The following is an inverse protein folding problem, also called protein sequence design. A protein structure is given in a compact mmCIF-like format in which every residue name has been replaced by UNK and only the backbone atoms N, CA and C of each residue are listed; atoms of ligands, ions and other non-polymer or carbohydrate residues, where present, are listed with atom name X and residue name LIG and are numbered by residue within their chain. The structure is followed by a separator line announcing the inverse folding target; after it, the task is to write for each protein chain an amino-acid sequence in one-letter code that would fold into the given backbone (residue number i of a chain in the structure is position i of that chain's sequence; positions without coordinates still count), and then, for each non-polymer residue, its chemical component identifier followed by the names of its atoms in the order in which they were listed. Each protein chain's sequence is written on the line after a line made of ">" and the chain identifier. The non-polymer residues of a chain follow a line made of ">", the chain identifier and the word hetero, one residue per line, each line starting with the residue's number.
data_IF_842668712589
#
_entry.id   IF_842668712589
#
_cell.length_a   1.000
_cell.length_b   1.000
_cell.length_c   1.000
_cell.angle_alpha   90.00
_cell.angle_beta   90.00
_cell.angle_gamma   90.00
#
_symmetry.space_group_name_H-M   'P 1'
#
loop_
_entity.id
_entity.type
_entity.pdbx_description
1 polymer ?
#
# COMPACT_ATOMS: atom_id res chain seq x y z
N UNK A 1 -60.63 38.30 -10.53
CA UNK A 1 -58.75 38.51 -9.83
C UNK A 1 -58.64 36.90 -9.24
N UNK A 2 -57.54 36.43 -10.42
CA UNK A 2 -56.77 35.23 -10.44
C UNK A 2 -55.48 35.53 -9.97
N UNK A 3 -55.08 34.73 -8.61
CA UNK A 3 -53.95 35.06 -7.83
C UNK A 3 -52.85 34.08 -8.32
N UNK A 4 -51.81 34.11 -9.17
CA UNK A 4 -50.71 33.44 -9.75
C UNK A 4 -49.32 33.00 -8.34
N UNK A 5 -49.51 31.84 -8.15
CA UNK A 5 -48.87 31.32 -7.14
C UNK A 5 -47.92 30.24 -7.23
N UNK A 6 -47.43 30.50 -8.21
CA UNK A 6 -46.69 28.89 -8.81
C UNK A 6 -45.32 29.15 -9.35
N UNK A 7 -44.44 30.51 -9.12
CA UNK A 7 -43.34 31.00 -10.14
C UNK A 7 -42.10 30.72 -8.60
N UNK A 8 -42.07 30.86 -7.68
CA UNK A 8 -41.43 31.12 -6.40
C UNK A 8 -41.18 29.52 -5.74
N UNK A 9 -41.70 28.38 -5.83
CA UNK A 9 -41.53 27.00 -5.42
C UNK A 9 -40.66 26.02 -5.97
N UNK A 10 -41.02 26.06 -7.75
CA UNK A 10 -40.42 25.36 -8.42
C UNK A 10 -38.88 26.22 -8.62
N UNK A 11 -38.36 27.63 -8.27
CA UNK A 11 -36.90 27.87 -8.40
C UNK A 11 -35.91 27.46 -7.14
N UNK A 12 -36.38 26.85 -6.04
CA UNK A 12 -35.87 26.76 -4.90
C UNK A 12 -35.89 25.19 -5.30
N UNK A 13 -36.76 24.67 -5.88
CA UNK A 13 -36.34 22.91 -6.04
C UNK A 13 -35.23 22.34 -6.60
N UNK A 14 -35.08 23.92 -7.79
CA UNK A 14 -33.90 23.38 -8.38
C UNK A 14 -32.32 23.53 -8.12
N UNK A 15 -32.73 24.94 -6.63
CA UNK A 15 -30.92 25.33 -6.34
C UNK A 15 -31.19 24.09 -5.47
N UNK A 16 -31.56 23.10 -4.94
CA UNK A 16 -31.19 22.43 -3.81
C UNK A 16 -30.63 20.98 -4.15
N UNK A 17 -31.54 20.45 -5.76
CA UNK A 17 -30.99 19.43 -6.60
C UNK A 17 -29.70 19.46 -7.03
N UNK A 18 -28.97 21.10 -7.32
CA UNK A 18 -27.38 21.06 -8.27
C UNK A 18 -26.47 21.14 -7.18
N UNK A 19 -26.94 20.80 -5.07
CA UNK A 19 -26.33 21.37 -4.62
C UNK A 19 -25.51 19.80 -3.79
N UNK A 20 -26.60 18.91 -4.13
CA UNK A 20 -26.35 17.55 -3.69
C UNK A 20 -25.07 16.68 -4.69
N UNK A 21 -25.37 16.98 -5.92
CA UNK A 21 -23.75 16.83 -6.77
C UNK A 21 -22.24 16.82 -6.24
N UNK A 22 -21.85 17.64 -5.40
CA UNK A 22 -21.24 18.38 -5.17
C UNK A 22 -20.38 17.77 -4.21
N UNK A 23 -21.06 16.48 -3.68
CA UNK A 23 -21.05 15.65 -2.79
C UNK A 23 -20.08 14.19 -2.74
N UNK A 24 -19.65 13.99 -4.25
CA UNK A 24 -19.02 13.03 -4.31
C UNK A 24 -17.46 13.22 -4.16
N UNK A 25 -17.21 13.43 -2.58
CA UNK A 25 -15.88 13.47 -2.20
C UNK A 25 -15.02 12.56 -2.87
N UNK A 26 -14.38 12.92 -4.12
CA UNK A 26 -13.29 11.78 -4.30
C UNK A 26 -12.44 11.85 -3.78
N UNK A 27 -12.17 10.51 -2.43
CA UNK A 27 -11.62 9.84 -1.74
C UNK A 27 -10.25 10.18 -3.14
N UNK A 28 -9.90 11.41 -3.12
CA UNK A 28 -7.97 10.83 -3.51
C UNK A 28 -7.75 10.13 -2.08
N UNK A 29 -7.66 8.51 -2.63
CA UNK A 29 -6.61 7.64 -2.19
C UNK A 29 -5.46 8.51 -2.34
N UNK A 30 -4.45 9.41 -1.29
CA UNK A 30 -3.08 9.89 -1.38
C UNK A 30 -2.64 8.59 -1.48
N UNK A 31 -1.91 8.13 -2.85
CA UNK A 31 -1.13 6.91 -3.45
C UNK A 31 0.36 7.42 -2.28
N UNK A 32 -0.09 6.76 -1.29
CA UNK A 32 1.15 6.33 -0.34
C UNK A 32 2.67 6.53 -1.01
N UNK A 33 3.50 7.58 -1.89
CA UNK A 33 3.81 7.15 -3.03
C UNK A 33 4.94 6.08 -2.61
N UNK A 34 5.08 5.10 -3.06
CA UNK A 34 5.97 3.73 -3.68
C UNK A 34 7.23 4.89 -4.32
N UNK A 35 8.46 4.35 -4.11
CA UNK A 35 9.78 5.20 -5.10
C UNK A 35 10.60 4.10 -5.14
N UNK A 36 11.22 4.42 -6.58
CA UNK A 36 12.45 3.58 -6.48
C UNK A 36 13.27 4.05 -5.69
N UNK A 37 14.79 3.33 -5.16
CA UNK A 37 15.99 3.74 -4.71
C UNK A 37 16.38 4.57 -5.41
N UNK A 38 17.12 4.41 -6.84
CA UNK A 38 17.17 4.68 -7.55
C UNK A 38 16.16 4.86 -8.43
N UNK A 39 16.36 6.63 -9.12
CA UNK A 39 15.00 6.79 -10.04
C UNK A 39 15.21 6.85 -11.85
N UNK A 40 16.48 6.52 -11.57
CA UNK A 40 16.97 6.16 -13.45
C UNK A 40 17.73 4.53 -13.24
N UNK A 41 17.73 3.58 -12.21
CA UNK A 41 17.69 2.26 -12.44
C UNK A 41 17.16 1.73 -13.56
N UNK A 42 18.06 0.48 -14.48
CA UNK A 42 16.86 -0.44 -15.30
C UNK A 42 16.73 -1.57 -14.07
N UNK A 43 16.04 -1.26 -13.52
CA UNK A 43 15.37 -3.07 -12.43
C UNK A 43 14.70 -3.79 -13.85
N UNK A 44 15.67 -5.03 -13.36
CA UNK A 44 14.78 -6.10 -14.07
C UNK A 44 13.06 -6.89 -13.63
N UNK A 45 12.79 -6.28 -12.55
CA UNK A 45 11.39 -6.45 -12.08
C UNK A 45 11.23 -4.53 -11.71
N UNK A 46 10.38 -4.55 -12.42
CA UNK A 46 9.05 -3.43 -12.43
C UNK A 46 7.88 -3.59 -10.97
N UNK A 47 7.83 -2.88 -9.86
CA UNK A 47 6.64 -2.73 -9.19
C UNK A 47 5.99 -1.46 -9.63
N UNK A 48 4.87 -1.79 -10.02
CA UNK A 48 3.87 -1.12 -10.17
C UNK A 48 2.46 -0.82 -8.86
N UNK A 49 2.29 -1.21 -8.34
CA UNK A 49 2.16 -0.85 -6.70
C UNK A 49 2.26 -1.52 -5.14
N UNK A 50 2.13 -1.25 -4.68
CA UNK A 50 2.21 -1.95 -3.17
C UNK A 50 0.19 -1.70 -2.40
N UNK A 51 -0.11 -2.61 -2.31
CA UNK A 51 -1.58 -2.72 -2.11
C UNK A 51 -1.40 -3.40 -0.42
N UNK A 52 -1.62 -2.75 1.05
CA UNK A 52 -1.41 -3.15 2.03
C UNK A 52 -3.16 -3.34 3.01
N UNK A 53 -3.12 -4.48 3.21
CA UNK A 53 -4.46 -4.58 3.97
C UNK A 53 -4.09 -5.23 5.62
N UNK A 54 -5.10 -4.61 6.30
CA UNK A 54 -5.59 -3.24 6.55
C UNK A 54 -4.57 -2.00 6.64
N UNK A 55 -5.77 -0.88 5.99
CA UNK A 55 -4.71 0.10 5.44
C UNK A 55 -6.00 1.78 6.54
N UNK A 56 -4.78 2.14 8.00
CA UNK A 56 -4.23 1.37 8.39
C UNK A 56 -3.89 -0.09 8.96
N UNK A 57 -2.90 -0.60 9.25
CA UNK A 57 -2.47 -1.92 9.91
C UNK A 57 -3.44 -1.77 11.56
N UNK A 58 -3.70 -2.60 11.59
CA UNK A 58 -4.40 -2.43 13.07
C UNK A 58 -3.32 -3.68 14.16
N UNK A 59 -2.82 -3.23 15.21
CA UNK A 59 -1.96 -3.60 16.05
C UNK A 59 -2.88 -4.86 17.06
N UNK A 60 -1.72 -6.34 16.86
CA UNK A 60 -2.31 -7.61 16.90
C UNK A 60 -3.07 -8.16 16.11
N UNK A 61 -3.35 -8.18 14.71
CA UNK A 61 -4.17 -8.12 13.88
C UNK A 61 -3.13 -8.49 12.95
N UNK A 62 -3.19 -9.83 12.08
CA UNK A 62 -2.14 -9.92 10.66
C UNK A 62 -3.09 -8.84 9.85
N UNK A 63 -2.21 -8.49 8.96
CA UNK A 63 -1.66 -7.80 7.71
C UNK A 63 -1.31 -8.43 6.62
N UNK A 64 -1.57 -7.82 5.64
CA UNK A 64 -1.27 -8.37 4.08
C UNK A 64 -0.17 -7.36 3.35
N UNK A 65 0.56 -7.46 2.62
CA UNK A 65 1.50 -6.68 1.43
C UNK A 65 0.60 -7.52 0.33
N UNK A 66 0.63 -6.76 -0.53
CA UNK A 66 0.40 -7.57 -1.81
C UNK A 66 0.93 -6.41 -2.81
N UNK A 67 2.37 -6.88 -3.44
CA UNK A 67 3.20 -5.73 -4.11
C UNK A 67 2.70 -6.31 -5.59
N UNK A 68 2.34 -5.69 -6.50
CA UNK A 68 2.15 -5.91 -7.88
C UNK A 68 3.41 -5.92 -8.76
N UNK A 69 4.24 -6.43 -9.44
CA UNK A 69 5.62 -6.78 -10.33
C UNK A 69 5.26 -7.63 -11.58
N UNK A 70 5.98 -6.97 -12.09
CA UNK A 70 6.48 -7.13 -13.89
C UNK A 70 7.90 -7.39 -13.96
N UNK A 71 8.21 -8.32 -14.81
CA UNK A 71 9.53 -8.98 -15.50
C UNK A 71 9.46 -9.38 -16.72
N UNK A 72 10.49 -9.39 -17.28
CA UNK A 72 10.72 -9.82 -19.02
C UNK A 72 11.17 -11.11 -18.59
N UNK A 73 11.88 -11.38 -17.66
CA UNK A 73 13.04 -12.95 -17.57
C UNK A 73 12.50 -14.22 -16.34
N UNK A 74 12.35 -15.58 -16.95
CA UNK A 74 11.94 -15.82 -15.69
C UNK A 74 13.00 -15.97 -14.11
N UNK A 75 12.25 -15.86 -13.06
CA UNK A 75 13.10 -15.60 -11.69
C UNK A 75 12.66 -16.91 -10.87
N UNK A 76 14.22 -18.09 -10.66
CA UNK A 76 13.76 -19.50 -10.30
C UNK A 76 13.97 -19.67 -8.84
N UNK A 77 14.60 -18.24 -8.18
CA UNK A 77 15.09 -18.04 -6.95
C UNK A 77 15.37 -16.62 -6.32
N UNK A 78 15.04 -16.44 -5.25
CA UNK A 78 15.65 -14.70 -5.07
C UNK A 78 15.29 -14.76 -3.31
N UNK A 79 15.88 -13.54 -2.62
CA UNK A 79 16.05 -12.96 -1.63
C UNK A 79 15.20 -11.56 -1.70
N UNK A 80 13.90 -11.63 -0.39
CA UNK A 80 13.28 -10.25 -0.58
C UNK A 80 13.84 -10.03 0.95
N UNK A 81 14.37 -8.46 0.87
CA UNK A 81 14.87 -8.51 2.32
C UNK A 81 14.37 -7.11 2.85
N UNK A 82 13.37 -6.40 3.86
CA UNK A 82 12.41 -5.71 4.28
C UNK A 82 13.19 -5.17 5.29
N UNK A 83 13.52 -3.83 4.92
CA UNK A 83 14.50 -3.12 5.66
C UNK A 83 13.03 -1.59 6.50
N UNK A 84 13.08 -1.91 7.67
CA UNK A 84 11.98 -1.07 8.02
C UNK A 84 12.39 0.32 9.02
N UNK A 85 11.99 1.13 8.79
CA UNK A 85 12.27 2.13 9.64
C UNK A 85 11.03 3.26 10.05
N UNK A 86 11.39 3.67 11.23
CA UNK A 86 10.73 4.45 12.40
C UNK A 86 10.89 5.98 12.60
N UNK A 87 10.31 6.78 12.46
CA UNK A 87 10.95 8.03 13.05
C UNK A 87 10.86 7.85 14.69
N UNK A 88 12.11 8.04 14.82
CA UNK A 88 12.72 8.26 16.57
C UNK A 88 13.41 7.11 16.53
N UNK A 89 13.31 5.63 15.92
CA UNK A 89 14.02 4.88 16.18
C UNK A 89 15.46 5.01 15.21
N UNK A 90 16.66 4.94 15.78
CA UNK A 90 17.81 5.24 14.87
C UNK A 90 18.31 3.62 14.08
N UNK A 91 17.82 2.85 14.51
CA UNK A 91 18.34 1.24 13.70
C UNK A 91 16.79 0.87 13.03
N UNK A 92 17.46 0.81 11.74
CA UNK A 92 16.05 -0.11 11.21
C UNK A 92 16.25 -1.35 11.22
N UNK A 93 15.13 -1.56 11.04
CA UNK A 93 14.44 -4.06 11.69
C UNK A 93 14.82 -4.30 10.10
N UNK A 94 15.68 -5.37 9.86
CA UNK A 94 15.82 -5.91 8.75
C UNK A 94 15.40 -7.46 8.75
N UNK A 95 14.91 -7.60 7.88
CA UNK A 95 13.80 -9.11 7.48
C UNK A 95 14.02 -9.95 5.99
N UNK A 96 14.07 -10.63 6.45
CA UNK A 96 14.77 -11.58 5.09
C UNK A 96 13.39 -12.86 4.70
N UNK A 97 13.18 -12.72 3.58
CA UNK A 97 11.88 -13.89 2.89
C UNK A 97 12.54 -14.14 1.71
N UNK A 98 12.94 -15.59 1.52
CA UNK A 98 12.65 -16.09 0.20
C UNK A 98 12.12 -15.87 -0.88
N UNK A 99 12.14 -15.57 -1.98
CA UNK A 99 10.84 -15.27 -3.03
C UNK A 99 10.12 -16.64 -3.14
N UNK A 100 10.09 -18.03 -2.09
CA UNK A 100 9.26 -19.17 -2.88
C UNK A 100 8.22 -18.83 -1.32
N UNK A 101 8.29 -18.13 -0.40
CA UNK A 101 7.63 -17.74 0.47
C UNK A 101 6.11 -16.54 0.01
N UNK A 102 7.14 -15.95 -0.93
CA UNK A 102 5.77 -14.92 -1.54
C UNK A 102 5.24 -14.85 -2.86
N UNK A 103 5.82 -15.63 -3.52
CA UNK A 103 4.95 -16.06 -4.81
C UNK A 103 5.00 -17.37 -5.18
N UNK A 104 4.91 -18.52 -5.77
CA UNK A 104 5.01 -19.49 -6.66
C UNK A 104 6.35 -19.35 -7.92
N UNK A 105 7.06 -20.54 -7.67
CA UNK A 105 8.15 -20.74 -8.67
C UNK A 105 8.22 -21.63 -9.60
N UNK A 106 8.42 -21.04 -10.80
CA UNK A 106 9.43 -20.24 -11.12
C UNK A 106 8.29 -18.76 -11.02
N UNK A 107 8.46 -17.54 -10.98
CA UNK A 107 8.39 -16.83 -11.62
C UNK A 107 7.92 -16.62 -13.01
N UNK A 108 7.03 -16.79 -13.96
CA UNK A 108 7.27 -15.96 -15.04
C UNK A 108 7.24 -15.32 -15.77
N UNK A 109 7.94 -14.98 -16.79
CA UNK A 109 7.71 -13.56 -17.42
C UNK A 109 6.00 -12.75 -17.40
N UNK A 110 6.43 -11.63 -17.46
CA UNK A 110 4.59 -11.26 -17.37
C UNK A 110 4.09 -10.82 -15.63
N UNK A 111 3.26 -10.19 -15.57
CA UNK A 111 2.52 -9.48 -14.61
C UNK A 111 2.93 -10.71 -13.34
N UNK A 112 2.87 -10.44 -12.16
CA UNK A 112 3.24 -10.98 -10.90
C UNK A 112 2.67 -10.45 -9.63
N UNK A 113 2.23 -11.10 -8.43
CA UNK A 113 2.05 -10.37 -7.28
C UNK A 113 3.20 -11.58 -6.05
N UNK A 114 3.49 -10.99 -5.43
CA UNK A 114 4.36 -10.33 -3.59
C UNK A 114 3.09 -10.52 -3.29
N UNK A 115 2.62 -11.48 -2.82
CA UNK A 115 1.86 -11.31 -1.08
C UNK A 115 2.57 -11.92 0.39
N UNK A 116 3.17 -11.35 1.07
CA UNK A 116 3.65 -11.50 2.74
C UNK A 116 2.28 -10.81 3.51
N UNK A 117 1.94 -11.76 4.79
CA UNK A 117 1.38 -11.55 5.61
C UNK A 117 1.81 -12.19 6.48
N UNK A 118 1.89 -11.06 8.11
CA UNK A 118 2.68 -10.98 8.56
C UNK A 118 1.70 -10.42 10.39
N UNK A 119 2.08 -10.83 11.22
CA UNK A 119 1.27 -10.11 12.96
C UNK A 119 2.25 -9.27 13.49
N UNK A 120 1.66 -8.34 13.52
CA UNK A 120 2.21 -7.57 14.45
C UNK A 120 2.35 -7.27 16.12
N UNK A 121 3.55 -6.89 16.85
CA UNK A 121 2.79 -7.36 18.50
C UNK A 121 1.97 -6.03 18.51
N UNK A 122 0.51 -6.36 19.54
CA UNK A 122 -0.12 -5.02 20.38
C UNK A 122 0.57 -3.60 20.32
N UNK A 123 1.90 -4.15 21.05
CA UNK A 123 2.61 -2.70 21.18
C UNK A 123 2.94 -2.25 20.80
N UNK A 124 3.43 -2.64 19.11
CA UNK A 124 4.21 -1.94 18.02
C UNK A 124 3.35 -0.37 18.11
N UNK A 125 4.27 0.70 18.06
CA UNK A 125 4.05 1.76 17.92
C UNK A 125 3.10 2.69 16.88
N UNK A 126 1.91 3.25 16.84
CA UNK A 126 1.79 3.61 16.12
C UNK A 126 2.57 4.99 15.27
N UNK A 127 1.53 4.83 14.07
CA UNK A 127 2.99 5.65 13.03
C UNK A 127 2.44 5.34 11.97
N UNK A 128 3.68 6.12 10.98
CA UNK A 128 4.23 5.74 9.73
C UNK A 128 5.44 5.32 9.43
N UNK A 129 5.59 3.99 9.39
CA UNK A 129 7.00 3.30 8.58
C UNK A 129 7.26 3.24 7.76
N UNK A 130 8.44 3.24 6.77
CA UNK A 130 8.99 3.07 5.82
C UNK A 130 9.72 1.65 5.64
N UNK A 131 9.52 1.07 4.43
CA UNK A 131 9.81 -0.09 4.16
C UNK A 131 10.33 0.30 2.92
N UNK A 132 11.65 -0.19 2.95
CA UNK A 132 12.86 -0.57 1.53
C UNK A 132 13.11 -1.77 1.66
N UNK A 133 12.47 -2.01 0.33
CA UNK A 133 12.49 -3.30 0.00
C UNK A 133 13.43 -3.94 -1.05
N UNK A 134 13.88 -4.38 -0.84
CA UNK A 134 15.12 -4.92 -2.17
C UNK A 134 14.99 -6.25 -2.69
N UNK A 135 14.91 -6.35 -3.28
CA UNK A 135 14.91 -8.26 -4.16
C UNK A 135 16.08 -8.33 -4.95
N UNK A 136 16.72 -9.44 -4.18
CA UNK A 136 17.76 -10.01 -5.19
C UNK A 136 17.71 -11.45 -5.81
N UNK A 137 18.09 -11.54 -7.40
CA UNK A 137 18.26 -13.22 -7.19
C UNK A 137 19.58 -13.62 -6.54
N UNK A 138 19.22 -15.50 -7.02
CA UNK A 138 19.94 -16.40 -6.37
C UNK A 138 21.71 -15.95 -6.39
N UNK A 139 22.11 -14.64 -7.79
CA UNK A 139 23.33 -14.36 -7.65
C UNK A 139 24.10 -13.38 -6.94
N UNK A 140 22.38 -12.66 -6.23
CA UNK A 140 23.25 -11.92 -5.27
C UNK A 140 22.83 -9.92 -5.92
N UNK A 141 22.08 -10.37 -7.13
CA UNK A 141 22.33 -9.09 -8.19
C UNK A 141 20.82 -8.64 -8.10
N UNK A 142 20.80 -7.07 -7.81
CA UNK A 142 19.46 -6.95 -7.48
C UNK A 142 18.15 -6.46 -8.62
N UNK A 143 17.38 -7.71 -8.59
CA UNK A 143 16.34 -7.32 -9.39
C UNK A 143 15.58 -5.61 -9.24
N UNK A 144 15.23 -5.58 -8.31
CA UNK A 144 14.52 -4.18 -7.41
C UNK A 144 14.95 -3.72 -6.32
N UNK A 145 14.23 -2.49 -6.49
CA UNK A 145 14.72 -1.84 -4.77
C UNK A 145 13.50 -0.59 -4.54
N UNK A 146 12.69 -0.59 -3.93
CA UNK A 146 11.66 0.66 -3.84
C UNK A 146 11.39 0.78 -2.35
N UNK A 147 11.29 1.70 -1.73
CA UNK A 147 10.78 2.14 -0.42
C UNK A 147 9.20 3.25 -0.81
N UNK A 148 8.13 2.44 0.09
CA UNK A 148 6.77 2.56 0.59
C UNK A 148 6.64 2.66 2.07
N UNK A 149 5.65 3.78 1.86
CA UNK A 149 5.25 4.03 3.56
C UNK A 149 3.91 3.21 3.64
N UNK A 150 4.00 2.54 4.60
CA UNK A 150 2.61 2.65 5.77
C UNK A 150 2.38 2.59 6.95
N UNK A 151 1.26 3.14 7.11
CA UNK A 151 0.71 3.00 8.76
C UNK A 151 -0.07 2.16 9.45
N UNK A 152 0.52 2.32 10.67
CA UNK A 152 0.07 1.28 11.72
C UNK A 152 -0.86 2.62 12.41
N UNK A 153 -2.25 1.71 12.72
CA UNK A 153 -3.31 2.36 13.34
C UNK A 153 -3.09 2.11 14.47
N UNK A 154 -3.60 3.36 15.63
CA UNK A 154 -3.76 3.78 16.94
C UNK A 154 -4.70 2.66 17.12
N UNK A 155 -5.16 2.13 17.01
CA UNK A 155 -6.19 0.71 17.56
C UNK A 155 -5.66 -0.82 17.81
N UNK A 156 -5.73 -1.34 18.93
CA UNK A 156 -4.86 -2.73 19.46
C UNK A 156 -6.12 -3.63 19.76
N UNK A 157 -6.12 -4.97 19.08
CA UNK A 157 -6.74 -5.97 19.41
C UNK A 157 -6.75 -6.17 20.98
N UNK A 158 -5.80 -5.88 21.66
CA UNK A 158 -5.33 -5.53 22.89
C UNK A 158 -6.48 -4.90 23.99
N UNK A 159 -7.43 -4.12 23.11
CA UNK A 159 -8.46 -3.45 24.10
C UNK A 159 -9.43 -3.96 24.15
N UNK A 160 -9.86 -5.20 24.66
CA UNK A 160 -10.55 -6.05 25.16
C UNK A 160 -10.12 -7.42 26.14
N UNK A 161 -10.03 -7.00 27.30
CA UNK A 161 -9.87 -7.56 28.44
C UNK A 161 -9.97 -6.77 29.61
#
# INVERSE_FOLDING_TARGET
>A
MAIQFTSKLNFILCLSSTLMLLSFSHSQAESQSLKYCEKNADYAVQVSNVEILPNPVVRGEPFTFKIAAYTDEPIHSGDLIYEISYAGIEQSAVFHHSLSEETPLPVRPGQFLLTHTELLPPVTPPGTYNVKLTFNNQNGEQLTCIVFPFTIGAKSSVSAI
#
